data_IF_374853820046
#
_entry.id   IF_374853820046
#
_cell.length_a   1.000
_cell.length_b   1.000
_cell.length_c   1.000
_cell.angle_alpha   90.00
_cell.angle_beta   90.00
_cell.angle_gamma   90.00
#
_symmetry.space_group_name_H-M   'P 1'
#
loop_
_entity.id
_entity.type
_entity.pdbx_description
1 polymer ?
#
# COMPACT_ATOMS: atom_id res chain seq x y z
N UNK A 1 8.61 18.07 0.43
CA UNK A 1 8.77 16.41 -0.41
C UNK A 1 7.40 15.67 -0.66
N UNK A 2 6.28 15.44 0.12
CA UNK A 2 5.28 15.05 -0.10
C UNK A 2 4.74 14.87 -1.50
N UNK A 3 4.88 16.00 -2.04
CA UNK A 3 4.24 16.41 -3.30
C UNK A 3 4.91 15.97 -4.64
N UNK A 4 6.17 15.49 -4.46
CA UNK A 4 7.00 14.82 -5.27
C UNK A 4 6.89 13.76 -5.15
N UNK A 5 6.78 12.77 -3.75
CA UNK A 5 6.32 11.31 -3.66
C UNK A 5 5.25 11.19 -4.03
N UNK A 6 4.65 12.12 -4.13
CA UNK A 6 2.60 11.76 -5.13
C UNK A 6 2.70 11.88 -6.47
N UNK A 7 3.53 12.90 -6.94
CA UNK A 7 3.74 13.17 -8.62
C UNK A 7 4.31 11.58 -9.14
N UNK A 8 5.67 11.07 -8.33
CA UNK A 8 5.79 9.75 -8.69
C UNK A 8 5.12 8.38 -8.57
N UNK A 9 4.43 8.41 -7.33
CA UNK A 9 3.60 7.53 -6.84
C UNK A 9 2.08 7.17 -8.37
N UNK A 10 2.09 7.97 -9.59
CA UNK A 10 1.05 7.13 -10.37
C UNK A 10 0.92 6.14 -10.75
N UNK A 11 -0.18 5.86 -10.33
CA UNK A 11 -0.64 4.08 -10.98
C UNK A 11 -0.35 3.77 -12.17
N UNK A 12 -0.05 4.58 -13.15
CA UNK A 12 -0.13 4.39 -15.00
C UNK A 12 1.38 4.64 -14.79
N UNK A 13 2.15 5.00 -14.12
CA UNK A 13 3.84 4.53 -14.14
C UNK A 13 4.54 4.19 -13.59
N UNK A 14 3.55 3.35 -12.32
CA UNK A 14 4.61 3.06 -11.35
C UNK A 14 5.07 1.51 -11.13
N UNK A 15 5.37 0.73 -12.52
CA UNK A 15 6.12 -0.41 -12.57
C UNK A 15 7.80 0.40 -13.11
N UNK A 16 7.34 1.42 -13.94
CA UNK A 16 8.79 1.89 -14.26
C UNK A 16 9.80 2.88 -13.47
N UNK A 17 8.52 3.09 -12.10
CA UNK A 17 9.35 4.33 -11.00
C UNK A 17 9.17 3.60 -9.73
N UNK A 18 9.67 2.83 -9.60
CA UNK A 18 9.37 1.61 -8.12
C UNK A 18 10.54 2.28 -7.21
N UNK A 19 11.97 2.73 -8.16
CA UNK A 19 12.95 2.98 -6.97
C UNK A 19 12.76 4.52 -6.77
N UNK A 20 12.14 5.31 -7.76
CA UNK A 20 11.86 6.42 -7.57
C UNK A 20 11.23 6.78 -6.36
N UNK A 21 10.14 6.07 -6.49
CA UNK A 21 8.88 6.37 -5.06
C UNK A 21 9.60 5.60 -3.89
N UNK A 22 10.68 4.73 -3.74
CA UNK A 22 11.53 4.34 -2.04
C UNK A 22 12.31 5.74 -2.13
N UNK A 23 13.25 6.15 -3.03
CA UNK A 23 13.57 7.23 -3.11
C UNK A 23 13.38 8.33 -1.84
N UNK A 24 12.19 8.85 -2.96
CA UNK A 24 11.10 9.95 -2.75
C UNK A 24 10.77 9.79 -0.81
N UNK A 25 10.14 8.40 -0.92
CA UNK A 25 9.83 8.04 0.07
C UNK A 25 10.93 8.40 1.37
N UNK A 26 12.17 7.62 1.20
CA UNK A 26 13.15 7.92 2.16
C UNK A 26 13.48 8.88 2.35
N UNK A 27 13.38 10.11 1.18
CA UNK A 27 13.76 11.42 1.58
C UNK A 27 12.87 12.01 2.64
N UNK A 28 11.43 11.62 2.33
CA UNK A 28 10.61 12.15 3.59
C UNK A 28 10.69 11.74 4.87
N UNK A 29 11.19 10.75 4.88
CA UNK A 29 11.31 9.74 6.22
C UNK A 29 12.69 10.93 6.63
N UNK A 30 13.70 10.81 6.24
CA UNK A 30 14.83 11.57 6.93
C UNK A 30 14.36 13.23 7.62
N UNK A 31 13.23 13.61 6.78
CA UNK A 31 13.13 15.07 7.13
C UNK A 31 12.21 14.60 8.84
N UNK A 32 11.53 13.73 8.75
CA UNK A 32 10.65 13.62 9.72
C UNK A 32 11.40 13.30 10.90
N UNK A 33 11.07 13.73 12.16
CA UNK A 33 11.97 13.63 13.34
C UNK A 33 11.05 12.66 14.24
N UNK A 34 11.48 11.08 14.22
CA UNK A 34 10.14 10.43 14.97
C UNK A 34 10.76 10.19 16.52
N UNK A 35 11.56 10.58 17.10
CA UNK A 35 11.75 10.76 18.71
C UNK A 35 11.09 11.96 19.07
N UNK A 36 11.23 12.73 18.23
CA UNK A 36 10.43 14.43 19.16
C UNK A 36 8.54 14.07 18.93
N UNK A 37 8.27 13.48 17.68
CA UNK A 37 6.74 12.61 17.36
C UNK A 37 6.42 11.74 18.72
N UNK A 38 7.25 10.79 18.75
CA UNK A 38 7.05 9.65 19.96
C UNK A 38 7.03 10.22 21.30
N UNK A 39 7.82 11.56 21.61
CA UNK A 39 8.12 12.00 23.11
C UNK A 39 6.80 12.58 23.19
N UNK A 40 5.94 13.53 22.00
CA UNK A 40 4.62 14.38 22.29
C UNK A 40 3.60 13.42 22.42
N UNK A 41 3.23 12.23 21.81
CA UNK A 41 2.29 11.19 21.98
C UNK A 41 2.48 10.49 23.39
N UNK A 42 3.80 10.25 23.87
CA UNK A 42 4.06 9.43 24.70
C UNK A 42 4.19 10.22 26.28
N UNK A 43 3.98 11.49 26.22
CA UNK A 43 4.49 12.71 27.49
C UNK A 43 3.62 13.73 27.74
N UNK A 44 3.28 13.85 26.51
CA UNK A 44 2.54 15.71 26.61
C UNK A 44 1.01 15.65 27.04
N UNK A 45 0.45 16.05 28.08
CA UNK A 45 -0.88 16.19 28.61
C UNK A 45 -1.17 17.25 27.31
N UNK A 46 -2.37 16.97 26.21
CA UNK A 46 -2.61 18.32 25.85
C UNK A 46 -4.00 19.05 26.64
N UNK A 47 -3.92 20.11 26.90
CA UNK A 47 -4.90 21.33 27.12
C UNK A 47 -5.47 21.74 26.04
N UNK A 48 -7.01 21.59 25.68
CA UNK A 48 -7.50 21.37 24.69
C UNK A 48 -8.41 23.27 24.38
N UNK A 49 -8.05 24.19 25.71
CA UNK A 49 -8.76 25.24 26.08
C UNK A 49 -7.43 26.28 24.99
N UNK A 50 -6.28 25.95 25.30
CA UNK A 50 -5.02 26.61 25.02
C UNK A 50 -4.98 26.51 23.08
N UNK A 51 -4.85 27.98 22.60
CA UNK A 51 -5.05 27.69 21.35
C UNK A 51 -3.66 27.77 20.46
N UNK A 52 -2.29 27.73 21.36
CA UNK A 52 -1.26 26.78 21.17
C UNK A 52 -0.59 25.53 21.14
N UNK A 53 -1.74 24.79 22.08
CA UNK A 53 -1.50 23.51 22.35
C UNK A 53 -2.26 22.80 21.00
N UNK A 54 -3.45 23.52 20.43
CA UNK A 54 -4.15 22.96 19.55
C UNK A 54 -3.72 23.38 18.06
N UNK A 55 -2.62 24.29 17.85
CA UNK A 55 -1.69 24.11 16.78
C UNK A 55 -0.72 23.05 16.58
N UNK A 56 -0.05 23.14 17.63
CA UNK A 56 1.28 22.40 18.06
C UNK A 56 0.67 20.75 17.35
N UNK A 57 -0.35 20.30 17.92
CA UNK A 57 -1.07 19.45 18.01
C UNK A 57 -1.98 18.95 16.48
N UNK A 58 -2.24 20.02 15.77
CA UNK A 58 -2.33 19.75 13.91
C UNK A 58 -0.88 19.34 13.35
N UNK A 59 -0.08 20.31 13.48
CA UNK A 59 1.22 20.19 13.56
C UNK A 59 2.18 18.83 13.34
N UNK A 60 1.67 18.18 14.63
CA UNK A 60 2.06 16.91 14.92
C UNK A 60 1.28 15.81 14.15
N UNK A 61 0.12 16.12 14.51
CA UNK A 61 -1.22 15.15 13.73
C UNK A 61 -0.87 15.02 11.62
N UNK A 62 -0.37 16.48 11.52
CA UNK A 62 -0.04 16.46 10.23
C UNK A 62 1.17 15.39 9.43
N UNK A 63 2.42 15.81 10.76
CA UNK A 63 3.74 15.19 10.51
C UNK A 63 3.73 13.45 10.48
N UNK A 64 2.55 13.02 11.72
CA UNK A 64 2.63 11.57 11.71
C UNK A 64 1.51 11.45 10.33
N UNK A 65 0.84 12.20 9.56
CA UNK A 65 0.17 11.74 8.44
C UNK A 65 1.04 11.39 7.48
N UNK A 66 1.91 12.41 7.37
CA UNK A 66 2.88 12.22 6.24
C UNK A 66 3.79 11.21 6.72
N UNK A 67 4.26 11.16 7.78
CA UNK A 67 5.19 9.69 7.94
C UNK A 67 4.17 8.23 7.70
N UNK A 68 3.19 8.32 8.01
CA UNK A 68 2.15 6.94 7.51
C UNK A 68 2.03 6.77 6.33
N UNK A 69 2.02 7.95 5.66
CA UNK A 69 1.51 7.87 3.88
C UNK A 69 3.17 7.63 3.40
N UNK A 70 4.14 8.28 3.76
CA UNK A 70 5.47 7.63 3.68
C UNK A 70 6.17 6.57 3.05
N UNK A 71 5.54 5.95 4.65
CA UNK A 71 6.07 4.21 5.00
C UNK A 71 4.80 3.82 4.46
N UNK A 72 3.69 4.07 4.13
CA UNK A 72 2.49 3.00 3.02
C UNK A 72 2.91 3.23 1.67
N UNK A 73 3.94 3.94 1.10
CA UNK A 73 3.80 3.96 0.12
C UNK A 73 4.97 3.26 -0.42
N UNK A 74 5.93 3.60 0.76
CA UNK A 74 7.38 2.29 0.53
C UNK A 74 7.41 1.23 0.22
N UNK A 75 6.19 0.80 1.12
CA UNK A 75 5.98 -0.64 1.68
C UNK A 75 5.24 -0.93 0.34
N UNK A 76 4.24 -0.29 0.12
CA UNK A 76 3.61 -0.76 -1.33
C UNK A 76 4.97 -0.64 -2.66
N UNK A 77 5.36 0.30 -3.07
CA UNK A 77 6.71 -0.40 -3.80
C UNK A 77 7.40 -1.01 -3.59
N UNK A 78 8.00 -1.72 -2.44
CA UNK A 78 8.67 -2.86 -2.18
C UNK A 78 8.13 -3.94 -2.33
N UNK A 79 6.52 -4.12 -2.00
CA UNK A 79 5.67 -5.16 -2.45
C UNK A 79 5.38 -5.42 -3.92
N UNK A 80 5.28 -4.24 -5.13
CA UNK A 80 5.41 -4.72 -5.96
C UNK A 80 6.64 -5.39 -6.58
N UNK A 81 7.83 -4.50 -6.40
CA UNK A 81 9.07 -5.03 -6.70
C UNK A 81 9.61 -6.46 -6.54
N UNK A 82 8.69 -6.74 -5.25
CA UNK A 82 8.43 -8.43 -5.26
C UNK A 82 8.11 -9.16 -5.40
N UNK A 83 6.77 -8.80 -6.08
CA UNK A 83 6.08 -9.51 -7.11
C UNK A 83 6.13 -9.26 -8.76
N UNK A 84 7.26 -8.42 -8.92
CA UNK A 84 7.60 -8.13 -10.29
C UNK A 84 8.87 -8.92 -10.48
N UNK A 85 9.96 -9.44 -9.39
CA UNK A 85 10.89 -10.45 -9.42
C UNK A 85 10.62 -11.34 -9.29
N UNK A 86 9.64 -11.87 -8.60
CA UNK A 86 8.80 -13.12 -8.40
C UNK A 86 8.34 -13.82 -10.29
N UNK A 87 7.74 -13.08 -10.90
CA UNK A 87 6.94 -13.26 -11.74
C UNK A 87 8.44 -13.89 -13.51
N UNK A 88 9.63 -12.19 -13.18
CA UNK A 88 10.29 -12.74 -14.36
C UNK A 88 11.19 -13.84 -14.26
N UNK A 89 11.42 -14.65 -12.83
CA UNK A 89 12.25 -15.95 -12.18
C UNK A 89 11.13 -17.05 -12.66
N UNK A 90 9.64 -17.24 -13.32
CA UNK A 90 8.99 -17.92 -13.90
C UNK A 90 9.06 -18.12 -14.84
N UNK A 91 9.13 -16.83 -15.92
CA UNK A 91 9.06 -16.84 -17.23
C UNK A 91 9.84 -17.41 -17.66
N UNK A 92 11.26 -17.23 -17.28
CA UNK A 92 12.87 -17.52 -17.61
C UNK A 92 12.94 -18.96 -17.29
N UNK A 93 12.67 -19.90 -16.82
CA UNK A 93 12.85 -21.16 -16.21
C UNK A 93 12.35 -21.89 -17.67
N UNK A 94 13.35 -21.53 -18.71
CA UNK A 94 13.04 -22.24 -20.21
C UNK A 94 14.30 -21.52 -21.19
N UNK A 95 15.69 -21.50 -20.45
CA UNK A 95 16.94 -21.38 -21.54
C UNK A 95 17.81 -21.49 -20.42
N UNK A 96 18.61 -22.91 -20.73
CA UNK A 96 19.94 -23.11 -20.49
C UNK A 96 21.24 -22.33 -20.99
N UNK A 97 21.91 -21.28 -20.39
CA UNK A 97 23.40 -21.45 -20.66
C UNK A 97 24.07 -20.36 -19.75
N UNK A 98 25.05 -21.16 -19.26
CA UNK A 98 26.00 -20.74 -17.81
C UNK A 98 26.55 -19.45 -17.95
N UNK A 99 27.25 -18.87 -16.96
CA UNK A 99 28.38 -17.98 -16.58
C UNK A 99 28.82 -16.60 -16.98
N UNK A 100 29.03 -15.73 -15.91
CA UNK A 100 29.86 -15.14 -15.33
C UNK A 100 29.95 -13.69 -16.08
N UNK A 101 29.31 -12.87 -15.27
CA UNK A 101 30.12 -11.19 -15.06
C UNK A 101 29.25 -10.85 -13.98
N UNK A 102 30.21 -10.68 -12.42
CA UNK A 102 30.20 -9.94 -11.47
C UNK A 102 31.03 -8.43 -11.82
N UNK A 103 29.73 -7.28 -11.66
CA UNK A 103 30.31 -6.21 -11.26
C UNK A 103 29.20 -5.41 -10.41
N UNK A 104 29.63 -5.69 -8.85
CA UNK A 104 30.04 -4.75 -8.20
C UNK A 104 30.58 -3.12 -8.00
N UNK A 105 29.77 -2.34 -7.96
CA UNK A 105 29.74 -1.26 -7.24
C UNK A 105 28.85 -0.38 -6.91
N UNK A 106 28.54 -0.35 -5.86
CA UNK A 106 28.67 0.83 -4.57
C UNK A 106 28.34 2.49 -4.75
N UNK A 107 27.27 2.32 -4.46
CA UNK A 107 27.32 3.23 -3.21
C UNK A 107 26.68 3.15 -1.95
N UNK A 108 27.89 3.06 -1.04
CA UNK A 108 27.39 2.27 0.71
C UNK A 108 27.32 3.45 1.20
N UNK A 109 26.23 3.14 2.00
CA UNK A 109 25.92 3.20 3.39
C UNK A 109 24.79 2.50 3.88
N UNK A 110 25.06 1.39 4.87
CA UNK A 110 24.25 1.08 5.75
C UNK A 110 22.59 0.33 5.60
N UNK A 111 23.02 -1.17 5.82
CA UNK A 111 22.29 -1.97 6.43
C UNK A 111 20.88 -1.56 6.88
N UNK A 112 19.80 -1.71 5.95
CA UNK A 112 18.53 -1.86 6.13
C UNK A 112 17.93 -2.30 4.68
N UNK A 113 18.04 -3.80 4.43
CA UNK A 113 16.70 -4.26 3.21
C UNK A 113 15.64 -4.05 4.10
N UNK A 114 15.07 -3.02 3.88
CA UNK A 114 13.71 -3.03 4.72
C UNK A 114 13.13 -3.57 4.15
N UNK A 115 12.48 -4.90 4.68
CA UNK A 115 11.37 -5.42 3.96
C UNK A 115 10.01 -4.70 3.98
N UNK A 116 8.35 -5.70 3.62
CA UNK A 116 7.68 -5.22 3.22
C UNK A 116 7.13 -5.03 5.05
N UNK A 117 7.34 -6.39 5.79
CA UNK A 117 6.97 -6.73 6.90
C UNK A 117 7.71 -5.43 8.02
N UNK A 118 9.10 -5.18 7.92
CA UNK A 118 9.93 -4.55 8.69
C UNK A 118 8.89 -2.86 8.56
N UNK A 119 8.82 -2.68 7.45
CA UNK A 119 8.02 -1.06 7.39
C UNK A 119 6.16 -1.31 7.80
N UNK A 120 5.29 -2.25 7.70
CA UNK A 120 4.43 -2.66 8.38
C UNK A 120 4.58 -2.67 9.84
N UNK A 121 5.32 -3.38 10.11
CA UNK A 121 5.72 -3.14 11.45
C UNK A 121 6.08 -1.53 12.21
N UNK A 122 6.59 -1.49 11.28
CA UNK A 122 7.26 0.88 11.80
C UNK A 122 5.78 1.16 11.60
N UNK A 123 5.14 0.73 10.94
CA UNK A 123 3.89 1.58 10.38
C UNK A 123 2.98 1.52 11.15
N UNK A 124 2.70 0.25 12.09
CA UNK A 124 1.55 0.12 13.13
C UNK A 124 2.23 0.76 14.59
N UNK A 125 3.04 1.35 14.49
CA UNK A 125 3.34 1.98 15.73
C UNK A 125 3.32 3.42 15.60
N UNK A 126 2.77 3.92 14.49
CA UNK A 126 2.13 5.35 14.44
C UNK A 126 0.59 5.02 13.87
N UNK A 127 0.13 4.29 13.47
CA UNK A 127 -1.30 4.17 12.69
C UNK A 127 -1.65 2.90 13.04
N UNK A 128 -3.42 3.00 13.47
CA UNK A 128 -3.17 1.52 12.89
C UNK A 128 -4.21 1.16 11.58
N UNK A 129 -3.17 0.45 11.16
CA UNK A 129 -3.59 0.19 9.71
C UNK A 129 -4.57 -0.87 9.02
N UNK A 130 -5.38 -1.62 10.17
CA UNK A 130 -6.34 -2.18 9.95
C UNK A 130 -8.05 -1.73 10.09
N UNK A 131 -7.92 -0.83 10.70
CA UNK A 131 -8.88 0.19 11.37
C UNK A 131 -8.94 1.06 9.74
N UNK A 132 -8.21 1.32 9.11
CA UNK A 132 -8.08 2.45 8.40
C UNK A 132 -8.41 2.22 6.87
N UNK A 133 -9.17 2.22 6.25
CA UNK A 133 -9.50 1.92 4.52
C UNK A 133 -8.18 2.41 4.12
N UNK A 134 -7.82 3.91 4.08
CA UNK A 134 -6.48 4.09 2.96
C UNK A 134 -5.67 3.41 3.28
N UNK A 135 -5.60 2.06 3.97
CA UNK A 135 -3.83 1.38 3.99
C UNK A 135 -4.94 -0.13 3.32
N UNK A 136 -5.46 0.10 3.20
CA UNK A 136 -6.78 -1.67 2.99
C UNK A 136 -5.74 -2.34 2.17
N UNK A 137 -4.87 -1.40 1.04
CA UNK A 137 -3.83 -2.50 -0.33
C UNK A 137 -2.81 -2.86 0.52
N UNK A 138 -2.56 -2.29 1.78
CA UNK A 138 -0.99 -2.69 2.90
C UNK A 138 -1.44 -4.20 3.68
N UNK A 139 -3.15 -3.85 3.93
CA UNK A 139 -3.80 -5.17 4.92
C UNK A 139 -3.80 -6.43 3.64
N UNK A 140 -4.40 -5.93 2.71
CA UNK A 140 -5.08 -6.89 1.00
C UNK A 140 -3.48 -7.88 0.98
N UNK A 141 -2.10 -7.06 1.16
CA UNK A 141 -1.02 -7.46 0.41
C UNK A 141 -0.29 -8.34 1.82
N UNK A 142 -0.79 -7.69 3.05
CA UNK A 142 -0.15 -8.56 3.91
C UNK A 142 -0.78 -10.00 4.43
N UNK A 143 -2.45 -9.96 4.39
CA UNK A 143 -3.24 -11.41 4.21
C UNK A 143 -2.98 -12.18 3.14
N UNK A 144 -2.69 -11.59 1.75
CA UNK A 144 -2.19 -12.44 1.01
C UNK A 144 -0.54 -13.40 1.42
N UNK A 145 0.17 -12.42 1.64
CA UNK A 145 2.05 -13.28 2.54
C UNK A 145 1.20 -14.19 3.45
N UNK A 146 0.52 -13.88 4.17
CA UNK A 146 -0.16 -15.03 5.30
C UNK A 146 -0.87 -16.09 4.93
N UNK A 147 -1.04 -15.90 3.56
CA UNK A 147 -2.46 -16.95 2.84
C UNK A 147 -3.66 -16.91 3.74
N UNK A 148 -4.19 -15.57 4.30
CA UNK A 148 -5.25 -15.72 4.81
C UNK A 148 -6.36 -15.20 4.11
N UNK A 149 -6.92 -15.91 2.85
CA UNK A 149 -8.04 -15.91 2.04
C UNK A 149 -9.39 -15.50 2.36
N UNK A 150 -9.76 -15.67 3.68
CA UNK A 150 -10.75 -15.38 4.65
C UNK A 150 -11.02 -14.03 4.89
N UNK A 151 -9.55 -13.47 5.18
CA UNK A 151 -9.68 -11.83 5.93
C UNK A 151 -9.28 -11.33 4.90
N UNK A 152 -9.49 -11.78 3.59
CA UNK A 152 -9.19 -10.75 2.23
C UNK A 152 -10.81 -10.66 2.03
N UNK A 153 -11.32 -12.03 1.82
CA UNK A 153 -12.61 -11.64 1.57
C UNK A 153 -13.66 -10.70 2.45
N UNK A 154 -12.96 -10.36 3.63
CA UNK A 154 -13.82 -9.77 5.06
C UNK A 154 -13.70 -8.44 4.33
N UNK A 155 -11.99 -8.17 4.22
CA UNK A 155 -12.00 -6.93 3.78
C UNK A 155 -12.36 -6.59 2.83
N UNK A 156 -12.46 -7.56 1.24
CA UNK A 156 -12.96 -7.14 0.25
C UNK A 156 -14.62 -6.58 0.24
N UNK A 157 -15.32 -7.32 1.27
CA UNK A 157 -16.71 -7.06 0.93
C UNK A 157 -16.98 -5.78 2.07
N UNK A 158 -16.24 -5.57 3.00
CA UNK A 158 -16.09 -4.09 3.39
C UNK A 158 -16.16 -2.82 2.76
N UNK A 159 -15.28 -3.03 1.73
CA UNK A 159 -14.80 -2.15 0.46
C UNK A 159 -15.99 -2.39 -0.21
N UNK A 160 -17.05 -3.22 -0.31
CA UNK A 160 -17.73 -2.99 -1.62
C UNK A 160 -18.93 -2.37 -1.12
N UNK A 161 -19.13 -2.39 0.55
CA UNK A 161 -20.30 -1.32 1.32
C UNK A 161 -20.41 -0.52 0.94
N UNK A 162 -19.15 0.45 0.39
CA UNK A 162 -19.22 1.79 0.21
C UNK A 162 -18.43 2.76 -1.27
N UNK A 163 -18.61 1.20 -2.24
CA UNK A 163 -18.34 0.90 -3.65
C UNK A 163 -16.60 0.99 -3.42
N UNK A 164 -15.72 0.81 -2.34
CA UNK A 164 -14.39 1.60 -2.53
C UNK A 164 -14.34 3.27 -2.37
N UNK A 165 -15.10 3.50 -2.03
CA UNK A 165 -15.48 5.22 -2.13
C UNK A 165 -13.92 5.68 -0.93
N UNK A 166 -14.19 4.93 0.19
CA UNK A 166 -13.41 4.93 1.59
C UNK A 166 -12.03 4.61 0.98
N UNK A 167 -11.70 4.30 -0.14
CA UNK A 167 -10.07 4.40 -0.20
C UNK A 167 -9.67 5.50 -1.28
N UNK A 168 -10.68 6.42 -1.31
CA UNK A 168 -10.25 7.80 -2.08
C UNK A 168 -9.36 8.32 -1.48
N UNK A 169 -8.58 9.21 -1.80
CA UNK A 169 -7.22 9.94 -1.07
C UNK A 169 -6.49 8.82 -0.24
N UNK A 170 -6.48 7.57 -0.11
CA UNK A 170 -5.59 6.92 0.38
C UNK A 170 -4.44 6.66 -0.36
N UNK A 171 -3.42 5.54 -0.09
CA UNK A 171 -2.41 4.91 -0.89
C UNK A 171 -2.90 4.93 -2.48
N UNK A 172 -4.03 3.71 -2.71
CA UNK A 172 -4.21 3.41 -3.92
C UNK A 172 -5.63 3.38 -3.58
N UNK A 173 -6.57 4.24 -4.91
CA UNK A 173 -7.82 4.24 -4.59
C UNK A 173 -8.46 2.81 -5.51
N UNK A 174 -8.79 2.03 -4.88
CA UNK A 174 -9.57 1.03 -5.46
C UNK A 174 -11.02 0.78 -6.19
N UNK A 175 -11.29 0.92 -7.08
CA UNK A 175 -12.57 0.85 -7.93
C UNK A 175 -13.08 -0.31 -7.70
N UNK A 176 -14.69 0.03 -7.99
CA UNK A 176 -15.43 -1.52 -7.90
C UNK A 176 -14.97 -2.63 -8.43
N UNK A 177 -14.75 -2.58 -10.02
CA UNK A 177 -14.45 -3.44 -10.85
C UNK A 177 -13.07 -4.46 -10.51
N UNK A 178 -11.92 -3.26 -9.69
CA UNK A 178 -11.00 -3.98 -9.34
C UNK A 178 -10.78 -4.75 -7.90
N UNK A 179 -11.68 -4.15 -7.15
CA UNK A 179 -12.50 -4.72 -5.96
C UNK A 179 -12.97 -6.68 -6.49
N UNK A 180 -14.54 -6.65 -7.15
CA UNK A 180 -14.65 -7.70 -7.78
C UNK A 180 -13.53 -8.44 -8.62
N UNK A 181 -12.19 -8.15 -9.39
CA UNK A 181 -11.52 -8.86 -9.73
C UNK A 181 -10.73 -9.71 -8.86
N UNK A 182 -10.24 -8.58 -7.85
CA UNK A 182 -9.41 -9.66 -6.72
C UNK A 182 -10.09 -10.72 -5.57
N UNK A 183 -11.76 -10.26 -5.48
CA UNK A 183 -12.25 -11.44 -4.95
C UNK A 183 -12.32 -12.73 -5.53
N UNK A 184 -13.10 -12.10 -7.26
CA UNK A 184 -12.94 -13.27 -8.07
C UNK A 184 -11.62 -14.59 -7.64
N UNK A 185 -10.41 -13.67 -7.77
CA UNK A 185 -9.09 -14.92 -7.62
C UNK A 185 -8.97 -15.24 -6.31
N UNK A 186 -9.59 -14.56 -5.14
CA UNK A 186 -9.48 -15.65 -3.89
C UNK A 186 -10.53 -16.44 -4.23
N UNK A 187 -12.04 -16.03 -4.59
CA UNK A 187 -12.85 -17.25 -4.94
C UNK A 187 -12.45 -18.03 -5.54
N UNK A 188 -11.57 -18.14 -6.65
CA UNK A 188 -10.98 -19.27 -7.23
C UNK A 188 -10.12 -19.63 -6.92
N UNK A 189 -9.42 -19.37 -5.59
CA UNK A 189 -8.34 -20.13 -5.31
C UNK A 189 -9.04 -21.04 -3.74
N UNK A 190 -10.32 -20.80 -3.92
CA UNK A 190 -11.06 -21.10 -2.55
C UNK A 190 -11.98 -22.41 -3.23
N UNK A 191 -12.06 -22.32 -4.97
CA UNK A 191 -12.80 -23.56 -5.06
C UNK A 191 -14.21 -23.07 -5.01
N UNK A 192 -15.09 -21.44 -5.28
CA UNK A 192 -16.25 -21.49 -4.83
C UNK A 192 -16.59 -21.04 -6.39
N UNK A 193 -16.95 -21.95 -7.53
CA UNK A 193 -16.78 -21.76 -8.89
C UNK A 193 -18.28 -20.87 -8.88
N UNK A 194 -19.71 -21.05 -7.85
CA UNK A 194 -20.72 -20.46 -8.09
C UNK A 194 -20.95 -19.20 -7.74
N UNK A 195 -20.33 -18.34 -7.05
CA UNK A 195 -19.58 -17.31 -6.76
C UNK A 195 -18.92 -16.84 -7.91
N UNK A 196 -17.65 -17.27 -8.23
CA UNK A 196 -16.87 -16.34 -8.95
C UNK A 196 -17.56 -16.29 -10.32
N UNK A 197 -18.69 -17.58 -11.30
CA UNK A 197 -19.60 -16.83 -11.85
C UNK A 197 -20.42 -15.43 -11.70
N UNK A 198 -21.26 -15.32 -10.43
CA UNK A 198 -21.76 -14.21 -10.11
C UNK A 198 -21.01 -12.68 -10.18
N UNK A 199 -19.72 -13.11 -9.43
CA UNK A 199 -18.83 -12.07 -8.97
C UNK A 199 -18.39 -11.29 -10.17
N UNK A 200 -18.08 -11.99 -11.53
CA UNK A 200 -18.05 -12.31 -13.56
C UNK A 200 -18.89 -11.27 -13.74
N UNK A 201 -20.45 -11.67 -13.51
CA UNK A 201 -21.87 -10.92 -14.35
C UNK A 201 -21.45 -9.59 -13.69
N UNK A 202 -21.18 -9.20 -11.78
CA UNK A 202 -21.43 -8.03 -11.52
C UNK A 202 -20.46 -6.95 -11.90
N UNK A 203 -19.30 -7.55 -11.86
CA UNK A 203 -18.24 -6.63 -12.51
C UNK A 203 -18.44 -5.91 -13.86
N UNK A 204 -19.57 -6.53 -15.06
CA UNK A 204 -19.89 -6.04 -15.66
C UNK A 204 -20.93 -5.40 -15.62
N UNK A 205 -21.58 -5.66 -14.82
CA UNK A 205 -23.16 -4.60 -14.78
C UNK A 205 -22.49 -3.65 -14.21
N UNK A 206 -21.25 -3.63 -13.10
CA UNK A 206 -21.20 -2.11 -12.04
C UNK A 206 -20.03 -1.51 -13.02
N UNK A 207 -19.54 -1.82 -13.89
CA UNK A 207 -18.73 -0.97 -14.94
C UNK A 207 -19.16 -1.34 -16.17
N UNK A 208 -20.30 -0.52 -17.05
CA UNK A 208 -20.91 -0.37 -18.20
C UNK A 208 -19.53 0.59 -18.94
N UNK A 209 -19.12 -0.05 -20.38
CA UNK A 209 -19.05 1.15 -20.72
C UNK A 209 -19.24 2.26 -21.55
N UNK A 210 -20.50 1.84 -21.69
CA UNK A 210 -21.65 3.25 -22.39
C UNK A 210 -22.77 2.90 -21.30
N UNK A 211 -23.16 4.34 -20.81
CA UNK A 211 -24.72 4.08 -20.22
C UNK A 211 -25.89 3.35 -21.23
N UNK A 212 -26.60 2.70 -20.90
CA UNK A 212 -27.94 1.90 -21.20
C UNK A 212 -28.64 3.60 -22.37
N UNK A 213 -29.04 2.73 -23.47
CA UNK A 213 -29.53 4.16 -24.51
C UNK A 213 -31.36 3.56 -24.00
N UNK A 214 -31.51 5.17 -23.57
CA UNK A 214 -33.05 5.54 -23.54
C UNK A 214 -33.84 4.95 -24.04
#
# INVERSE_FOLDING_TARGET
>A
LMIQLKKQDVETLRDDRLEQVIQASNNVLSEIDESKLALYYGGTFHDKEDPESVKERKEMDEMKGQLAEALGRKARALADMENTTNTTTITDSGEEKDEDKSTTTNLSKATDIDTFDDIVKHMRNWVDIDANLKFSVLTLERERRANHPGHVLKLLNKLLEKNGEDTKGGICHITKSAIYKRRTTVLEELNYDHLVERDRVLRVISSPKKYSLF
#
